data_IF_542983919456
#
_entry.id   IF_542983919456
#
_cell.length_a   1.000
_cell.length_b   1.000
_cell.length_c   1.000
_cell.angle_alpha   90.00
_cell.angle_beta   90.00
_cell.angle_gamma   90.00
#
_symmetry.space_group_name_H-M   'P 1'
#
loop_
_entity.id
_entity.type
_entity.pdbx_description
1 polymer ?
#
# COMPACT_ATOMS: atom_id res chain seq x y z
N UNK A 1 -11.80 -5.11 -29.65
CA UNK A 1 -11.27 -5.25 -28.78
C UNK A 1 -11.00 -4.40 -27.86
N UNK A 2 -10.51 -4.46 -26.72
CA UNK A 2 -10.88 -3.78 -25.78
C UNK A 2 -9.31 -3.72 -24.82
N UNK A 3 -9.00 -3.14 -25.44
CA UNK A 3 -7.67 -3.13 -24.65
C UNK A 3 -7.42 -2.38 -23.34
N UNK A 4 -8.45 -2.00 -22.77
CA UNK A 4 -8.45 -1.31 -22.06
C UNK A 4 -9.19 -2.08 -20.57
N UNK A 5 -8.82 -3.09 -20.27
CA UNK A 5 -9.47 -3.86 -19.42
C UNK A 5 -8.61 -3.71 -17.98
N UNK A 6 -8.65 -2.66 -17.81
CA UNK A 6 -7.64 -2.19 -16.77
C UNK A 6 -8.18 -1.55 -15.45
N UNK A 7 -8.27 -1.82 -14.24
CA UNK A 7 -8.65 -1.63 -12.72
C UNK A 7 -7.33 -0.57 -11.85
N UNK A 8 -7.31 0.73 -11.64
CA UNK A 8 -6.49 1.04 -10.59
C UNK A 8 -7.78 1.38 -9.40
N UNK A 9 -6.96 0.89 -8.80
CA UNK A 9 -7.39 1.13 -7.05
C UNK A 9 -6.26 1.82 -6.71
N UNK A 10 -6.41 3.02 -5.65
CA UNK A 10 -5.92 3.93 -5.09
C UNK A 10 -6.45 4.45 -3.71
N UNK A 11 -5.13 3.57 -2.49
CA UNK A 11 -5.54 4.18 -1.20
C UNK A 11 -4.63 5.30 -0.96
N UNK A 12 -5.56 6.18 -0.27
CA UNK A 12 -5.37 7.59 0.28
C UNK A 12 -5.19 7.65 1.47
N UNK A 13 -3.83 8.09 2.03
CA UNK A 13 -3.41 8.17 3.29
C UNK A 13 -3.34 9.59 4.20
N UNK A 14 -3.71 9.92 4.73
CA UNK A 14 -3.44 11.33 5.62
C UNK A 14 -3.40 10.72 7.02
N UNK A 15 -2.09 11.50 7.60
CA UNK A 15 -1.42 10.83 8.79
C UNK A 15 -1.80 12.14 9.48
N UNK A 16 -1.89 12.42 10.75
CA UNK A 16 -1.32 13.52 11.52
C UNK A 16 -0.03 13.92 11.83
N UNK A 17 0.00 15.02 12.08
CA UNK A 17 1.57 15.59 12.16
C UNK A 17 2.53 14.53 12.93
N UNK A 18 3.64 14.82 12.19
CA UNK A 18 4.66 13.68 13.69
C UNK A 18 4.18 12.00 13.12
N UNK A 19 3.30 11.88 12.64
CA UNK A 19 3.15 10.09 11.70
C UNK A 19 3.83 10.01 10.31
N UNK A 20 4.27 9.27 10.69
CA UNK A 20 4.64 8.45 9.38
C UNK A 20 4.14 6.64 8.85
N UNK A 21 4.28 6.70 7.86
CA UNK A 21 3.77 5.25 7.07
C UNK A 21 4.69 4.84 5.95
N UNK A 22 4.85 3.77 6.63
CA UNK A 22 6.02 2.91 5.91
C UNK A 22 5.67 2.46 4.07
N UNK A 23 6.78 2.43 3.28
CA UNK A 23 6.71 2.41 2.00
C UNK A 23 6.51 1.19 1.85
N UNK A 24 6.07 1.08 0.65
CA UNK A 24 5.60 -0.70 0.53
C UNK A 24 6.39 -1.63 -0.45
N UNK A 25 7.91 -1.06 -0.33
CA UNK A 25 8.83 -1.57 -0.70
C UNK A 25 9.82 -2.51 0.40
N UNK A 26 10.64 -3.40 0.27
CA UNK A 26 11.47 -3.73 1.53
C UNK A 26 12.28 -2.88 1.96
N UNK A 27 12.53 -2.85 3.08
CA UNK A 27 13.47 -2.27 3.78
C UNK A 27 14.13 -2.31 5.48
N UNK A 28 14.70 -2.44 5.80
CA UNK A 28 15.59 -2.82 6.80
C UNK A 28 16.05 -3.88 7.12
N UNK A 29 15.89 -4.53 8.29
CA UNK A 29 15.93 -6.23 8.89
C UNK A 29 14.46 -6.88 8.97
N UNK A 30 13.54 -6.06 8.61
CA UNK A 30 12.48 -6.93 8.65
C UNK A 30 11.75 -6.31 10.24
N UNK A 31 12.11 -5.80 11.07
CA UNK A 31 11.22 -5.46 12.29
C UNK A 31 10.04 -4.66 11.96
N UNK A 32 9.57 -3.57 10.72
CA UNK A 32 9.13 -3.29 10.51
C UNK A 32 8.11 -3.36 9.64
N UNK A 33 6.85 -3.52 9.29
CA UNK A 33 6.09 -4.29 8.60
C UNK A 33 5.70 -3.06 7.31
N UNK A 34 6.22 -3.15 6.18
CA UNK A 34 6.13 -2.33 4.96
C UNK A 34 4.37 -2.43 4.50
N UNK A 35 4.19 -1.29 3.47
CA UNK A 35 2.38 -1.51 3.23
C UNK A 35 2.09 -2.19 2.58
N UNK A 36 1.43 -2.93 2.34
CA UNK A 36 0.92 -4.06 1.53
C UNK A 36 -0.57 -3.62 0.96
N UNK A 37 -0.90 -3.39 -0.26
CA UNK A 37 -2.22 -3.78 -0.40
C UNK A 37 -2.30 -5.02 -1.51
N UNK A 38 -3.25 -5.41 -1.67
CA UNK A 38 -3.87 -6.90 -2.08
C UNK A 38 -5.30 -6.68 -2.51
N UNK A 39 -5.56 -7.76 -3.33
CA UNK A 39 -6.97 -7.71 -4.13
C UNK A 39 -7.68 -8.96 -3.71
N UNK A 40 -8.13 -9.40 -3.67
CA UNK A 40 -8.67 -11.16 -3.10
C UNK A 40 -9.29 -11.75 -4.57
N UNK A 41 -9.51 -11.05 -5.75
CA UNK A 41 -10.23 -10.99 -6.82
C UNK A 41 -9.31 -11.66 -7.85
N UNK A 42 -7.93 -11.09 -7.52
CA UNK A 42 -7.06 -11.10 -8.81
C UNK A 42 -6.23 -12.10 -8.25
N UNK A 43 -4.99 -12.37 -9.68
CA UNK A 43 -3.85 -13.28 -9.22
C UNK A 43 -2.81 -12.89 -9.63
N UNK A 44 -1.49 -13.09 -9.45
CA UNK A 44 -0.11 -12.41 -9.80
C UNK A 44 0.03 -12.89 -11.26
N UNK A 45 -0.52 -14.10 -11.31
CA UNK A 45 -0.62 -14.67 -12.91
C UNK A 45 -1.66 -14.37 -13.70
N UNK A 46 -2.74 -14.30 -13.17
CA UNK A 46 -3.76 -13.78 -14.09
C UNK A 46 -4.10 -12.13 -14.49
N UNK A 47 -3.45 -11.84 -13.58
CA UNK A 47 -3.63 -9.90 -13.64
C UNK A 47 -2.97 -9.17 -13.61
N UNK A 48 -1.41 -9.53 -13.58
CA UNK A 48 -0.42 -8.72 -13.54
C UNK A 48 -0.48 -7.53 -12.75
N UNK A 49 -0.60 -7.65 -11.72
CA UNK A 49 -0.96 -6.19 -11.08
C UNK A 49 0.59 -5.53 -10.90
N UNK A 50 0.36 -4.00 -11.20
CA UNK A 50 1.53 -3.33 -10.64
C UNK A 50 1.26 -2.46 -9.58
N UNK A 51 2.29 -2.50 -8.68
CA UNK A 51 2.24 -1.56 -7.25
C UNK A 51 2.75 -0.45 -7.93
N UNK A 52 2.53 1.00 -7.33
CA UNK A 52 2.99 2.04 -7.11
C UNK A 52 2.83 2.76 -5.72
N UNK A 53 3.68 3.64 -5.55
CA UNK A 53 3.44 4.48 -4.27
C UNK A 53 3.84 6.00 -4.85
N UNK A 54 2.88 6.95 -4.02
CA UNK A 54 3.30 8.25 -3.97
C UNK A 54 3.36 9.01 -3.21
N UNK A 55 4.23 9.68 -2.43
CA UNK A 55 4.27 10.63 -1.38
C UNK A 55 5.65 11.16 -1.53
N UNK A 56 6.07 12.07 -0.34
CA UNK A 56 7.01 12.81 0.50
C UNK A 56 8.16 11.46 1.10
N UNK A 57 8.57 10.66 0.30
CA UNK A 57 9.35 9.31 0.30
C UNK A 57 10.49 10.60 1.22
N UNK A 58 11.09 9.87 2.46
CA UNK A 58 11.98 10.00 3.22
C UNK A 58 13.05 8.77 3.42
N UNK A 59 14.20 8.47 3.18
CA UNK A 59 14.96 7.75 3.72
C UNK A 59 15.71 7.78 4.96
N UNK A 60 15.74 6.87 6.11
CA UNK A 60 16.22 7.48 6.98
C UNK A 60 17.07 5.93 7.51
N UNK A 61 17.30 6.42 8.80
CA UNK A 61 17.69 5.20 9.37
C UNK A 61 17.96 5.08 10.87
N UNK A 62 17.55 4.12 11.64
CA UNK A 62 16.97 3.50 13.05
C UNK A 62 18.20 2.71 13.21
N UNK A 63 18.71 3.47 14.67
CA UNK A 63 19.65 2.71 15.02
C UNK A 63 18.90 1.28 15.89
N UNK A 64 19.58 0.37 15.43
CA UNK A 64 19.38 -1.07 15.60
C UNK A 64 18.35 -1.59 14.62
N UNK A 65 18.00 -1.04 13.90
CA UNK A 65 17.12 -1.43 12.69
C UNK A 65 17.44 -1.70 11.03
N UNK A 66 18.20 -0.19 10.94
CA UNK A 66 19.02 -0.10 9.65
C UNK A 66 18.19 0.89 8.58
N UNK A 67 18.01 0.65 7.32
CA UNK A 67 17.78 1.69 6.54
C UNK A 67 16.12 1.40 6.68
N UNK A 68 15.09 2.82 6.51
CA UNK A 68 13.86 2.64 6.29
C UNK A 68 13.33 3.68 5.64
N UNK A 69 12.33 3.38 4.79
CA UNK A 69 11.79 4.31 4.15
C UNK A 69 10.32 4.74 4.51
N UNK A 70 9.47 5.55 4.51
CA UNK A 70 8.22 5.91 5.05
C UNK A 70 8.22 7.57 4.34
N UNK A 71 6.71 7.55 4.52
CA UNK A 71 6.03 8.69 4.24
C UNK A 71 5.76 9.54 5.41
N UNK A 72 5.79 11.05 5.02
CA UNK A 72 5.39 11.57 5.84
C UNK A 72 4.19 12.29 5.64
N UNK A 73 2.75 12.42 6.19
CA UNK A 73 1.43 13.74 6.15
C UNK A 73 0.62 12.21 5.25
N UNK A 74 0.77 12.60 3.87
CA UNK A 74 0.11 11.89 2.94
C UNK A 74 1.26 10.55 1.84
N UNK A 75 0.28 9.64 1.90
CA UNK A 75 0.79 9.00 1.06
C UNK A 75 -0.33 8.19 0.35
N UNK A 76 -0.23 7.86 -0.99
CA UNK A 76 -0.73 7.03 -1.89
C UNK A 76 -0.39 5.81 -2.27
N UNK A 77 -0.90 4.53 -1.92
CA UNK A 77 -0.88 3.40 -2.83
C UNK A 77 -1.62 2.56 -3.79
N UNK A 78 -1.35 2.40 -4.83
CA UNK A 78 -2.26 2.40 -5.82
C UNK A 78 -1.54 0.60 -6.42
N UNK A 79 -2.45 -0.20 -7.32
CA UNK A 79 -2.54 -1.40 -8.01
C UNK A 79 -3.42 -0.98 -9.30
N UNK A 80 -2.51 -1.52 -9.96
CA UNK A 80 -3.79 -1.68 -11.78
C UNK A 80 -2.87 -3.02 -11.95
N UNK A 81 -4.29 -3.36 -12.41
CA UNK A 81 -4.74 -4.46 -12.86
C UNK A 81 -5.85 -4.91 -13.73
N UNK A 82 -5.20 -5.85 -14.93
CA UNK A 82 -6.19 -6.34 -16.07
C UNK A 82 -7.51 -6.99 -15.08
N UNK A 83 -8.28 -6.17 -15.69
CA UNK A 83 -9.80 -6.55 -14.63
C UNK A 83 -10.15 -8.45 -15.09
N UNK A 84 -10.46 -8.97 -14.34
CA UNK A 84 -11.61 -10.03 -14.09
C UNK A 84 -12.61 -10.11 -15.04
N UNK A 85 -12.96 -10.66 -15.77
CA UNK A 85 -14.30 -11.03 -16.82
C UNK A 85 -15.43 -10.82 -16.01
N UNK A 86 -16.15 -9.73 -16.34
CA UNK A 86 -17.43 -9.35 -15.46
C UNK A 86 -17.47 -9.08 -14.58
N UNK A 87 -16.39 -9.00 -13.40
CA UNK A 87 -16.19 -8.10 -12.17
C UNK A 87 -16.17 -6.48 -12.04
N UNK A 88 -17.31 -6.32 -11.48
CA UNK A 88 -17.80 -4.70 -11.23
C UNK A 88 -17.09 -4.53 -9.38
N UNK A 89 -17.20 -5.83 -8.72
CA UNK A 89 -16.71 -5.58 -7.22
C UNK A 89 -15.55 -6.32 -6.90
N UNK A 90 -14.24 -5.38 -5.98
CA UNK A 90 -13.22 -5.66 -5.26
C UNK A 90 -13.15 -5.92 -4.39
N UNK A 91 -12.72 -6.77 -3.54
CA UNK A 91 -12.61 -6.70 -2.17
C UNK A 91 -11.30 -6.63 -1.70
N UNK A 92 -10.74 -6.06 -0.86
CA UNK A 92 -9.09 -6.06 -0.72
C UNK A 92 -8.86 -5.39 0.62
N UNK A 93 -7.33 -5.10 0.99
CA UNK A 93 -7.00 -5.26 2.23
C UNK A 93 -5.87 -4.08 2.10
N UNK A 94 -5.59 -3.23 2.83
CA UNK A 94 -4.52 -2.93 3.44
C UNK A 94 -3.91 -3.03 4.55
N UNK A 95 -2.52 -3.41 4.47
CA UNK A 95 -1.94 -3.78 5.96
C UNK A 95 -0.73 -2.77 5.88
N UNK A 96 -0.98 -2.11 7.39
CA UNK A 96 0.05 -1.35 7.46
C UNK A 96 0.75 -1.06 8.68
N UNK A 97 1.89 -0.02 9.23
CA UNK A 97 2.24 0.12 10.11
C UNK A 97 2.42 1.64 10.57
N UNK A 98 2.41 2.53 11.10
CA UNK A 98 2.92 3.55 11.82
C UNK A 98 3.26 4.16 12.80
N UNK A 99 4.46 5.41 12.47
CA UNK A 99 5.04 5.32 13.77
C UNK A 99 5.42 6.99 13.73
N UNK A 100 5.52 7.44 14.90
CA UNK A 100 6.14 8.88 15.30
C UNK A 100 7.32 8.48 15.93
N UNK A 101 8.18 9.68 16.44
CA UNK A 101 9.47 9.50 16.98
C UNK A 101 9.18 8.73 18.55
N UNK A 102 8.40 8.71 18.94
CA UNK A 102 8.18 8.26 19.95
C UNK A 102 8.11 6.73 19.95
N UNK A 103 6.81 6.30 19.23
CA UNK A 103 6.48 5.01 19.51
C UNK A 103 5.85 4.62 17.68
N UNK A 104 5.59 3.19 18.19
CA UNK A 104 5.37 2.59 16.43
C UNK A 104 3.90 2.02 17.20
N UNK A 105 2.70 2.04 16.04
CA UNK A 105 1.40 0.95 16.80
C UNK A 105 2.02 -0.25 16.08
N UNK A 106 0.89 -0.79 16.64
CA UNK A 106 1.13 -2.73 15.68
C UNK A 106 0.64 -2.67 14.57
N UNK A 107 1.27 -3.35 13.76
CA UNK A 107 0.89 -3.45 12.37
C UNK A 107 -1.26 -4.19 12.41
N UNK A 108 -1.51 -2.89 11.60
CA UNK A 108 -2.91 -2.96 11.31
C UNK A 108 -3.17 -3.13 9.93
N UNK A 109 -4.62 -4.05 9.94
CA UNK A 109 -5.23 -4.14 8.81
C UNK A 109 -6.20 -3.62 8.36
N UNK A 110 -6.35 -2.96 7.22
CA UNK A 110 -8.28 -2.68 7.21
C UNK A 110 -8.63 -3.17 5.77
N UNK A 111 -10.11 -3.37 5.92
CA UNK A 111 -10.40 -3.85 4.26
C UNK A 111 -11.18 -3.20 4.41
N UNK A 112 -11.48 -3.29 2.73
CA UNK A 112 -12.23 -2.25 1.16
C UNK A 112 -13.08 -2.89 0.93
N UNK A 113 -14.20 -2.36 0.13
CA UNK A 113 -14.62 -2.97 -1.05
C UNK A 113 -15.00 -1.46 -2.04
N UNK A 114 -14.72 -2.07 -3.69
CA UNK A 114 -14.59 -1.10 -4.26
C UNK A 114 -15.86 -1.74 -5.49
N UNK A 115 -16.38 -0.79 -5.39
CA UNK A 115 -16.99 -1.31 -7.08
C UNK A 115 -17.21 -0.26 -8.16
N UNK A 116 -17.17 -0.64 -9.24
CA UNK A 116 -16.64 0.01 -10.59
C UNK A 116 -18.25 0.51 -11.01
N UNK A 117 -18.53 1.45 -11.81
CA UNK A 117 -19.49 2.07 -12.41
C UNK A 117 -19.66 1.56 -14.15
#
# INVERSE_FOLDING_TARGET
>A
KKENNKVIIIANCQLKDDWHIFSSKEFGDGSMSPTQLSIEEISDEMNHPIYTEKGNLIDSEIEGIGPVKYFLGKASYQIEFAAPQNSKTFKGEIAYQICNEVMCQAPTTKSFTVTLK
#
